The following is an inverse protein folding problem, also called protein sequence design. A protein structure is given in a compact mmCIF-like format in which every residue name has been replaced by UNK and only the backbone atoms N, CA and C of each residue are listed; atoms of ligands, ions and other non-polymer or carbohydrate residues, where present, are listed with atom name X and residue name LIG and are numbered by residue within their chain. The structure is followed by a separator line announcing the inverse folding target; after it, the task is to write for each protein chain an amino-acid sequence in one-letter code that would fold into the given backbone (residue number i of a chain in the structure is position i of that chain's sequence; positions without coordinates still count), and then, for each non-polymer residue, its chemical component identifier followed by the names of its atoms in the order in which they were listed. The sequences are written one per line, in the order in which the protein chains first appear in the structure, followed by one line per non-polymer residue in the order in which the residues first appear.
data_IF_589052136582
#
_entry.id   IF_589052136582
#
_cell.length_a   1.000
_cell.length_b   1.000
_cell.length_c   1.000
_cell.angle_alpha   90.00
_cell.angle_beta   90.00
_cell.angle_gamma   90.00
#
_symmetry.space_group_name_H-M   'P 1'
#
loop_
_entity.id
_entity.type
_entity.pdbx_description
1 polymer ?
#
# COMPACT_ATOMS: atom_id res chain seq x y z
N UNK A 1 -22.66 -9.87 -20.25
CA UNK A 1 -21.68 -9.67 -19.58
C UNK A 1 -21.43 -8.15 -20.39
N UNK A 2 -20.35 -7.45 -19.85
CA UNK A 2 -20.29 -6.62 -20.66
C UNK A 2 -18.71 -5.81 -20.00
N UNK A 3 -17.83 -5.82 -20.57
CA UNK A 3 -16.41 -5.64 -20.32
C UNK A 3 -15.80 -4.74 -21.08
N UNK A 4 -15.05 -3.51 -20.31
CA UNK A 4 -14.72 -2.17 -21.08
C UNK A 4 -12.97 -2.08 -20.74
N UNK A 5 -11.88 -1.82 -21.42
CA UNK A 5 -10.46 -1.75 -21.05
C UNK A 5 -10.18 -0.20 -21.57
N UNK A 6 -9.52 -0.36 -20.61
CA UNK A 6 -8.67 1.39 -21.27
C UNK A 6 -7.20 1.24 -21.26
N UNK A 7 -6.15 2.00 -21.52
CA UNK A 7 -4.96 2.00 -20.97
C UNK A 7 -4.30 1.73 -19.83
N UNK A 8 -5.13 2.06 -18.78
CA UNK A 8 -5.09 1.69 -17.50
C UNK A 8 -5.84 1.23 -16.38
N UNK A 9 -7.19 0.94 -17.13
CA UNK A 9 -8.32 0.62 -16.15
C UNK A 9 -9.14 -0.50 -17.00
N UNK A 10 -9.73 -1.47 -15.90
CA UNK A 10 -11.15 -2.05 -16.50
C UNK A 10 -12.04 -2.04 -15.74
N UNK A 11 -13.46 -2.30 -16.72
CA UNK A 11 -14.41 -2.41 -15.83
C UNK A 11 -15.11 -3.83 -16.57
N UNK A 12 -16.03 -4.53 -15.51
CA UNK A 12 -16.61 -5.64 -15.52
C UNK A 12 -17.70 -5.29 -15.10
N UNK A 13 -19.28 -5.79 -16.32
CA UNK A 13 -20.75 -5.24 -15.79
C UNK A 13 -21.25 -6.69 -15.66
N UNK A 14 -21.85 -7.68 -14.99
CA UNK A 14 -22.44 -9.00 -14.97
C UNK A 14 -23.59 -8.41 -14.63
N UNK A 15 -24.68 -8.66 -15.48
CA UNK A 15 -26.65 -8.18 -15.22
C UNK A 15 -26.94 -9.39 -15.34
N UNK A 16 -28.04 -10.01 -14.22
CA UNK A 16 -29.10 -11.05 -14.02
C UNK A 16 -28.55 -12.19 -13.88
N UNK A 17 -27.30 -12.33 -12.96
CA UNK A 17 -26.85 -12.96 -12.53
C UNK A 17 -27.36 -13.69 -11.00
N UNK A 18 -28.07 -14.83 -11.34
CA UNK A 18 -29.09 -15.43 -10.31
C UNK A 18 -29.70 -14.11 -9.51
N UNK A 19 -30.54 -13.47 -10.39
CA UNK A 19 -31.42 -12.20 -9.91
C UNK A 19 -30.66 -11.17 -9.51
N UNK A 20 -29.60 -10.86 -9.28
CA UNK A 20 -28.46 -9.94 -9.05
C UNK A 20 -27.63 -9.61 -9.81
N UNK A 21 -27.35 -8.42 -9.86
CA UNK A 21 -26.03 -7.83 -11.27
C UNK A 21 -24.84 -7.56 -10.10
N UNK A 22 -23.15 -7.61 -11.15
CA UNK A 22 -22.53 -7.51 -10.06
C UNK A 22 -21.76 -6.87 -11.47
N UNK A 23 -20.80 -5.51 -10.34
CA UNK A 23 -20.34 -4.64 -11.32
C UNK A 23 -18.65 -5.01 -10.81
N UNK A 24 -17.35 -4.68 -11.27
CA UNK A 24 -15.99 -4.80 -10.45
C UNK A 24 -15.30 -3.60 -11.66
N UNK A 25 -14.73 -2.49 -11.09
CA UNK A 25 -14.11 -1.45 -11.92
C UNK A 25 -12.81 -1.12 -11.00
N UNK A 26 -11.49 -1.49 -11.83
CA UNK A 26 -10.49 -1.46 -11.69
C UNK A 26 -9.86 -0.37 -12.31
N UNK A 27 -9.54 1.04 -11.62
CA UNK A 27 -8.78 2.23 -12.06
C UNK A 27 -7.51 2.55 -11.55
N UNK A 28 -6.59 3.02 -12.22
CA UNK A 28 -5.35 3.73 -11.77
C UNK A 28 -4.21 2.45 -12.07
N UNK A 29 -4.56 1.63 -13.00
CA UNK A 29 -3.47 0.21 -12.98
C UNK A 29 -2.05 1.20 -12.65
N UNK A 30 -0.97 0.17 -12.67
CA UNK A 30 0.13 0.65 -12.12
C UNK A 30 0.83 1.05 -13.17
N UNK A 31 1.12 0.07 -14.73
CA UNK A 31 1.45 -0.04 -15.47
C UNK A 31 0.60 -0.12 -16.53
N UNK A 32 0.65 0.50 -18.26
CA UNK A 32 -0.58 0.72 -18.91
C UNK A 32 -0.46 -0.80 -20.05
N UNK A 33 -1.44 -1.65 -20.23
CA UNK A 33 -1.80 -2.40 -21.00
C UNK A 33 -2.45 -2.00 -22.27
N UNK A 34 -2.45 -3.05 -22.96
CA UNK A 34 -3.30 -3.01 -24.43
C UNK A 34 -4.48 -3.20 -24.56
N UNK A 35 -5.18 -2.12 -24.87
CA UNK A 35 -7.10 -2.34 -25.10
C UNK A 35 -7.12 -3.60 -25.51
N UNK A 36 -6.44 -3.30 -27.29
CA UNK A 36 -6.98 -4.91 -28.38
C UNK A 36 -6.36 -5.78 -27.83
N UNK A 37 -5.11 -6.09 -26.82
CA UNK A 37 -4.42 -7.48 -26.90
C UNK A 37 -4.87 -7.87 -25.40
N UNK A 38 -6.05 -7.70 -24.66
CA UNK A 38 -6.80 -7.91 -23.63
C UNK A 38 -8.14 -8.28 -23.68
N UNK A 39 -8.03 -9.70 -23.75
CA UNK A 39 -9.72 -10.49 -24.23
C UNK A 39 -10.13 -10.92 -22.74
N UNK A 40 -11.17 -11.39 -23.05
CA UNK A 40 -11.85 -11.60 -21.87
C UNK A 40 -12.52 -12.96 -21.66
N UNK A 41 -12.23 -13.92 -20.94
CA UNK A 41 -12.72 -14.98 -21.34
C UNK A 41 -14.12 -15.45 -20.26
N UNK A 42 -15.06 -16.68 -20.14
CA UNK A 42 -15.83 -16.63 -19.50
C UNK A 42 -16.20 -18.50 -19.50
N UNK A 43 -16.02 -18.52 -18.69
CA UNK A 43 -15.87 -20.27 -17.53
C UNK A 43 -16.93 -20.39 -16.97
N UNK A 44 -17.45 -21.56 -16.74
CA UNK A 44 -18.35 -22.38 -15.75
C UNK A 44 -18.96 -20.66 -14.72
N UNK A 45 -18.04 -20.98 -13.64
CA UNK A 45 -18.10 -19.84 -12.60
C UNK A 45 -17.52 -18.94 -12.75
N UNK A 46 -16.47 -18.73 -13.61
CA UNK A 46 -15.57 -17.64 -13.53
C UNK A 46 -15.33 -17.23 -14.79
N UNK A 47 -15.53 -15.34 -14.56
CA UNK A 47 -14.82 -14.49 -15.48
C UNK A 47 -13.63 -14.39 -15.39
N UNK A 48 -12.66 -14.47 -16.57
CA UNK A 48 -11.34 -14.36 -16.95
C UNK A 48 -11.14 -12.82 -17.63
N UNK A 49 -10.07 -12.01 -16.40
CA UNK A 49 -9.94 -10.68 -17.10
C UNK A 49 -8.30 -10.68 -17.67
N UNK A 50 -8.21 -10.88 -18.69
CA UNK A 50 -6.65 -10.85 -19.21
C UNK A 50 -6.29 -9.48 -19.53
N UNK A 51 -5.71 -9.16 -18.81
CA UNK A 51 -5.16 -7.34 -18.94
C UNK A 51 -3.38 -7.56 -19.97
N UNK A 52 -3.11 -7.44 -21.15
CA UNK A 52 -1.90 -8.29 -21.72
C UNK A 52 -1.04 -6.33 -21.26
N UNK A 53 -0.12 -6.72 -20.70
CA UNK A 53 0.51 -5.44 -20.61
C UNK A 53 1.06 -5.10 -22.07
N UNK A 54 1.89 -3.28 -21.92
CA UNK A 54 1.86 -3.09 -22.97
C UNK A 54 3.41 -2.97 -23.40
N UNK A 55 4.50 -3.29 -21.90
CA UNK A 55 5.66 -3.03 -21.95
C UNK A 55 5.43 -4.83 -21.65
N UNK A 56 6.47 -5.38 -22.04
CA UNK A 56 6.61 -7.10 -22.41
C UNK A 56 7.75 -7.52 -21.29
N UNK A 57 7.96 -8.17 -20.31
CA UNK A 57 8.78 -8.49 -19.00
C UNK A 57 9.24 -7.96 -18.32
N UNK A 58 7.38 -7.32 -17.65
CA UNK A 58 7.93 -5.95 -17.33
C UNK A 58 7.29 -6.71 -15.66
N UNK A 59 7.74 -6.88 -14.49
CA UNK A 59 6.98 -7.07 -13.23
C UNK A 59 6.32 -5.37 -12.61
N UNK A 60 5.08 -6.19 -12.39
CA UNK A 60 4.29 -5.77 -11.53
C UNK A 60 4.28 -5.53 -10.28
N UNK A 61 4.67 -4.74 -9.03
CA UNK A 61 4.76 -5.36 -7.87
C UNK A 61 3.14 -5.26 -6.94
N UNK A 62 2.65 -4.09 -7.55
CA UNK A 62 1.47 -4.03 -6.54
C UNK A 62 0.34 -3.99 -8.22
N UNK A 63 -1.03 -4.04 -8.02
CA UNK A 63 -2.56 -4.15 -9.33
C UNK A 63 -2.59 -2.65 -9.97
N UNK A 64 -2.68 -1.46 -8.87
CA UNK A 64 -3.20 -0.14 -9.03
C UNK A 64 -1.89 0.65 -8.14
N UNK A 65 -2.06 1.92 -8.84
CA UNK A 65 -0.84 3.18 -7.75
C UNK A 65 -1.42 3.51 -6.35
N UNK A 66 -2.56 3.34 -6.21
CA UNK A 66 -3.52 3.48 -4.82
C UNK A 66 -2.69 2.41 -3.81
N UNK A 67 -2.61 1.00 -4.33
CA UNK A 67 -2.17 -0.01 -3.36
C UNK A 67 -0.31 0.24 -3.08
N UNK A 68 0.25 0.85 -4.48
CA UNK A 68 1.51 0.89 -4.08
C UNK A 68 1.70 2.15 -2.93
N UNK A 69 0.73 2.83 -2.99
CA UNK A 69 0.67 4.30 -2.23
C UNK A 69 0.95 3.86 -0.79
N UNK A 70 -0.40 3.35 -0.67
CA UNK A 70 -0.75 2.67 1.07
C UNK A 70 0.33 1.96 1.27
N UNK A 71 0.55 0.67 0.67
CA UNK A 71 2.07 -0.25 1.44
C UNK A 71 3.27 0.63 0.92
N UNK A 72 3.87 1.43 0.46
CA UNK A 72 4.87 2.06 0.91
C UNK A 72 4.36 3.20 1.78
N UNK A 73 3.46 3.72 2.32
CA UNK A 73 3.70 4.71 3.67
C UNK A 73 2.98 4.09 4.90
N UNK A 74 3.16 2.68 4.84
CA UNK A 74 3.03 1.44 5.62
C UNK A 74 4.51 0.94 6.13
N UNK A 75 5.21 0.94 5.45
CA UNK A 75 6.92 0.61 5.39
C UNK A 75 7.44 1.76 6.34
N UNK A 76 7.62 1.51 7.37
CA UNK A 76 8.69 2.44 8.35
C UNK A 76 9.60 2.66 7.50
N UNK A 77 10.09 4.53 7.29
CA UNK A 77 11.29 4.77 6.27
C UNK A 77 12.99 4.70 7.10
N UNK A 78 13.03 3.25 6.56
CA UNK A 78 14.70 3.37 6.84
C UNK A 78 15.25 4.07 6.00
N UNK A 79 15.53 4.86 6.73
CA UNK A 79 16.16 5.75 5.97
C UNK A 79 18.19 5.33 6.43
N UNK A 80 18.53 4.55 5.51
CA UNK A 80 20.07 3.81 6.37
C UNK A 80 20.97 4.76 6.28
N UNK A 81 21.29 5.77 6.27
CA UNK A 81 21.82 6.67 6.11
C UNK A 81 22.04 7.48 7.44
N UNK A 82 21.67 7.61 8.40
CA UNK A 82 21.04 8.35 9.58
C UNK A 82 22.23 7.34 10.65
N UNK A 83 22.38 7.82 11.42
CA UNK A 83 23.01 7.24 12.82
C UNK A 83 22.29 6.50 13.79
N UNK A 84 22.33 4.80 13.51
CA UNK A 84 21.53 3.98 14.58
C UNK A 84 20.14 4.88 15.66
N UNK A 85 20.56 5.97 16.45
CA UNK A 85 19.92 7.18 17.40
C UNK A 85 19.42 7.78 16.70
N UNK A 86 19.73 8.50 15.66
CA UNK A 86 18.38 9.37 14.50
C UNK A 86 17.20 8.38 13.88
N UNK A 87 18.00 6.99 13.43
CA UNK A 87 17.10 6.53 12.89
C UNK A 87 16.02 6.27 13.36
N UNK A 88 15.88 5.90 14.72
CA UNK A 88 15.16 5.50 16.09
C UNK A 88 14.51 7.11 16.38
N UNK A 89 14.58 8.09 16.15
CA UNK A 89 13.90 9.28 16.81
C UNK A 89 12.83 9.73 15.48
N UNK A 90 13.60 9.55 14.27
CA UNK A 90 12.15 10.16 13.24
C UNK A 90 11.21 8.54 13.04
N UNK A 91 11.13 7.42 13.80
CA UNK A 91 10.40 6.36 13.96
C UNK A 91 9.32 6.64 14.91
N UNK A 92 10.07 7.25 16.00
CA UNK A 92 9.25 7.78 16.93
C UNK A 92 8.17 8.57 17.28
N UNK A 93 8.86 9.43 16.35
CA UNK A 93 8.10 11.30 15.77
C UNK A 93 6.68 10.84 14.96
N UNK A 94 7.42 9.80 13.63
CA UNK A 94 5.78 9.28 12.88
C UNK A 94 4.79 8.71 14.02
N UNK A 95 5.26 7.68 14.75
CA UNK A 95 4.01 7.28 15.65
C UNK A 95 3.45 8.05 16.83
N UNK A 96 4.28 9.69 16.93
CA UNK A 96 3.74 10.28 18.06
C UNK A 96 2.75 11.11 17.07
N UNK A 97 3.18 11.60 15.68
CA UNK A 97 2.09 12.03 14.99
C UNK A 97 1.45 11.63 14.25
N UNK A 98 1.48 10.06 14.08
CA UNK A 98 0.07 9.42 14.01
C UNK A 98 -0.71 8.62 14.99
N UNK A 99 -0.26 8.80 15.93
CA UNK A 99 -0.86 7.98 17.57
C UNK A 99 -1.90 9.01 17.77
N UNK A 100 -3.04 8.29 18.56
CA UNK A 100 -4.13 8.73 19.56
C UNK A 100 -3.52 9.33 20.71
N UNK A 101 -4.02 10.06 21.58
CA UNK A 101 -3.57 10.66 23.10
C UNK A 101 -2.98 9.77 23.91
N UNK A 102 -3.29 8.89 23.89
CA UNK A 102 -3.02 7.21 24.93
C UNK A 102 -1.31 7.16 23.80
N UNK A 103 -1.36 6.36 22.61
CA UNK A 103 -0.21 6.33 22.20
C UNK A 103 1.17 7.54 22.39
N UNK A 104 0.73 8.46 22.38
CA UNK A 104 1.40 9.68 22.21
C UNK A 104 1.63 9.35 23.92
N UNK A 105 1.16 9.69 24.43
CA UNK A 105 1.16 9.73 25.87
C UNK A 105 2.33 8.57 26.97
N UNK A 106 2.59 7.46 25.90
CA UNK A 106 3.23 6.25 26.40
C UNK A 106 4.57 6.62 25.58
N UNK A 107 4.27 7.17 24.74
CA UNK A 107 6.09 7.43 23.65
C UNK A 107 6.68 8.54 24.80
N UNK A 108 6.06 10.16 25.05
CA UNK A 108 6.79 10.95 25.61
C UNK A 108 7.06 10.13 26.79
N UNK A 109 6.39 9.49 28.11
CA UNK A 109 7.14 8.67 29.04
C UNK A 109 8.12 8.00 28.74
N UNK A 110 8.15 6.85 27.91
CA UNK A 110 9.58 6.44 27.67
C UNK A 110 10.53 7.22 26.87
N UNK A 111 10.46 8.44 25.96
CA UNK A 111 11.38 9.21 25.84
C UNK A 111 12.06 10.22 27.24
N UNK A 112 10.85 10.56 28.22
CA UNK A 112 11.43 11.26 29.46
C UNK A 112 11.94 10.50 30.36
N UNK A 113 11.76 9.10 30.41
CA UNK A 113 12.25 8.03 31.21
C UNK A 113 13.79 7.78 30.99
N UNK A 114 14.38 7.37 29.42
CA UNK A 114 14.95 7.31 28.54
C UNK A 114 16.28 8.61 28.88
N UNK A 115 15.63 9.47 29.21
CA UNK A 115 16.58 11.04 28.87
C UNK A 115 17.27 10.98 30.38
N UNK A 116 16.41 10.36 31.46
CA UNK A 116 16.44 10.59 32.92
C UNK A 116 17.65 9.81 32.79
N UNK A 117 17.14 8.43 32.68
CA UNK A 117 18.25 7.00 32.78
C UNK A 117 19.73 7.32 32.32
N UNK A 118 19.69 7.92 31.09
CA UNK A 118 21.04 8.89 30.08
C UNK A 118 21.89 9.77 31.66
N UNK A 119 20.65 10.61 31.82
CA UNK A 119 21.35 11.76 32.78
C UNK A 119 21.87 11.40 33.84
N UNK A 120 21.13 10.03 34.77
CA UNK A 120 21.57 9.65 36.10
C UNK A 120 22.77 8.66 35.88
N UNK A 121 23.13 8.36 34.69
CA UNK A 121 24.07 7.13 34.30
C UNK A 121 25.68 7.40 34.07
N UNK A 122 26.09 8.79 34.82
CA UNK A 122 27.67 9.81 34.79
C UNK A 122 27.55 9.64 35.97
N UNK A 123 27.52 8.85 36.72
CA UNK A 123 28.20 8.74 38.02
C UNK A 123 28.62 7.34 38.85
N UNK A 124 29.37 6.21 38.08
CA UNK A 124 29.96 5.34 38.84
C UNK A 124 31.84 5.43 38.01
N UNK A 125 32.85 5.98 39.06
CA UNK A 125 33.76 4.88 39.00
C UNK A 125 34.43 3.68 39.68
#
# INVERSE_FOLDING_TARGET
MRVHFTERSFDLLVKNLNGKSYSTIVKNLLKPISVKGSPKKVKNDTVLILCRKKAENTLWEYLTWAEKECKEKEKPSHDTKTDPSEGLMNVLKKFYEDGDDDTKQTINKAWVESREKQAKGDTEF
#
